data_IF_930524218112
#
_entry.id   IF_930524218112
#
_cell.length_a   1.000
_cell.length_b   1.000
_cell.length_c   1.000
_cell.angle_alpha   90.00
_cell.angle_beta   90.00
_cell.angle_gamma   90.00
#
_symmetry.space_group_name_H-M   'P 1'
#
loop_
_entity.id
_entity.type
_entity.pdbx_description
1 polymer ?
#
# COMPACT_ATOMS: atom_id res chain seq x y z
N UNK A 1 3.44 -4.92 -7.92
CA UNK A 1 4.70 -5.13 -6.95
C UNK A 1 5.76 -3.96 -7.24
N UNK A 2 6.32 -3.94 -7.98
CA UNK A 2 7.36 -2.16 -7.87
C UNK A 2 7.08 -1.60 -7.86
N UNK A 3 5.82 -1.02 -8.29
CA UNK A 3 4.96 0.08 -7.94
C UNK A 3 4.50 0.52 -6.13
N UNK A 4 3.72 -0.77 -5.62
CA UNK A 4 3.47 -0.83 -4.44
C UNK A 4 5.28 -0.26 -3.48
N UNK A 5 5.84 -1.16 -3.93
CA UNK A 5 7.21 -0.78 -2.76
C UNK A 5 7.64 0.69 -3.06
N UNK A 6 7.74 1.29 -4.23
CA UNK A 6 7.72 2.81 -4.42
C UNK A 6 6.83 3.72 -4.01
N UNK A 7 5.13 3.57 -3.78
CA UNK A 7 4.38 3.82 -3.17
C UNK A 7 4.61 3.75 -1.44
N UNK A 8 5.01 3.16 -0.97
CA UNK A 8 5.48 2.59 0.30
C UNK A 8 6.48 3.35 0.86
N UNK A 9 7.88 3.57 0.13
CA UNK A 9 9.14 3.79 0.29
C UNK A 9 9.04 5.82 -0.21
N UNK A 10 8.47 6.02 -0.67
CA UNK A 10 8.56 7.28 -1.53
C UNK A 10 7.98 8.49 0.08
N UNK A 11 8.58 9.21 0.10
CA UNK A 11 8.47 10.29 1.06
C UNK A 11 7.92 9.39 2.24
N UNK A 12 8.31 8.28 2.50
CA UNK A 12 7.95 7.09 3.85
C UNK A 12 6.83 7.26 3.55
N UNK A 13 6.00 7.21 2.74
CA UNK A 13 4.22 6.52 2.33
C UNK A 13 3.37 7.96 2.69
N UNK A 14 4.11 9.24 2.93
CA UNK A 14 3.56 10.29 3.64
C UNK A 14 2.41 11.07 1.87
N UNK A 15 1.84 10.17 1.40
CA UNK A 15 0.98 11.15 0.18
C UNK A 15 -0.67 10.59 0.52
N UNK A 16 -0.88 11.11 0.27
CA UNK A 16 -2.59 11.51 -0.01
C UNK A 16 -2.64 10.39 -1.02
N UNK A 17 -1.82 9.82 -1.89
CA UNK A 17 -2.31 9.15 -2.89
C UNK A 17 -1.67 7.26 -3.01
N UNK A 18 -0.79 7.37 -1.66
CA UNK A 18 -0.22 6.24 -1.40
C UNK A 18 -1.29 5.19 -1.53
N UNK A 19 -0.36 3.96 -2.24
CA UNK A 19 -1.49 2.45 -1.70
C UNK A 19 -1.41 2.32 -0.81
N UNK A 20 -2.52 2.16 0.39
CA UNK A 20 -2.88 1.57 1.12
C UNK A 20 -3.20 0.54 1.25
N UNK A 21 -3.92 -0.08 -0.09
CA UNK A 21 -4.73 -1.50 -0.15
C UNK A 21 -4.23 -2.16 -1.41
N UNK A 22 -3.95 -3.11 -1.20
CA UNK A 22 -3.64 -3.95 -1.88
C UNK A 22 -4.17 -5.44 -2.49
N UNK A 23 -5.24 -5.09 -3.58
CA UNK A 23 -6.32 -5.91 -3.81
C UNK A 23 -5.32 -7.10 -4.24
N UNK A 24 -5.53 -8.35 -4.74
CA UNK A 24 -5.18 -9.20 -5.70
C UNK A 24 -5.96 -10.36 -5.84
N UNK A 25 -5.92 -10.85 -6.77
CA UNK A 25 -6.58 -12.54 -6.74
C UNK A 25 -6.29 -13.30 -5.58
N UNK A 26 -6.93 -14.20 -5.06
CA UNK A 26 -6.95 -14.78 -3.72
C UNK A 26 -5.68 -15.72 -3.78
N UNK A 27 -5.63 -16.33 -5.05
CA UNK A 27 -4.16 -17.37 -5.28
C UNK A 27 -2.97 -16.31 -5.32
N UNK A 28 -2.90 -15.35 -5.92
CA UNK A 28 -2.38 -14.07 -5.76
C UNK A 28 -1.80 -13.79 -5.01
N UNK A 29 -2.04 -13.71 -3.25
CA UNK A 29 -1.90 -12.82 -2.02
C UNK A 29 -0.34 -13.28 -1.65
N UNK A 30 0.27 -14.95 -1.71
CA UNK A 30 0.97 -14.80 -0.65
C UNK A 30 2.23 -14.92 -1.69
N UNK A 31 2.40 -14.64 -3.19
CA UNK A 31 3.16 -14.53 -4.13
C UNK A 31 3.38 -13.29 -3.97
N UNK A 32 2.36 -12.19 -4.17
CA UNK A 32 2.33 -10.67 -3.89
C UNK A 32 3.26 -10.26 -2.41
N UNK A 33 3.21 -10.91 -1.51
CA UNK A 33 3.16 -10.39 -0.80
C UNK A 33 4.66 -10.84 -0.30
N UNK A 34 5.54 -12.00 -0.61
CA UNK A 34 6.65 -12.36 -0.93
C UNK A 34 7.35 -11.81 -1.50
N UNK A 35 6.49 -11.40 -3.02
CA UNK A 35 7.99 -10.56 -3.79
C UNK A 35 7.86 -8.82 -3.17
N UNK A 36 6.64 -8.56 -2.81
CA UNK A 36 7.14 -7.38 -2.10
C UNK A 36 7.70 -7.34 -1.12
N UNK A 37 7.44 -7.94 0.12
CA UNK A 37 8.58 -8.22 1.36
C UNK A 37 9.99 -8.03 1.25
N UNK A 38 10.28 -9.23 -0.20
CA UNK A 38 11.76 -9.41 -0.76
C UNK A 38 12.10 -7.95 -1.15
N UNK A 39 11.77 -7.01 -1.84
CA UNK A 39 11.61 -5.80 -2.14
C UNK A 39 12.15 -4.96 -1.27
N UNK A 40 10.96 -4.48 -0.33
CA UNK A 40 11.27 -3.89 1.14
C UNK A 40 12.26 -4.36 1.74
N UNK A 41 12.62 -5.29 2.11
CA UNK A 41 13.69 -5.68 2.84
C UNK A 41 15.78 -5.17 2.27
N UNK A 42 15.48 -4.58 0.55
CA UNK A 42 16.64 -4.53 0.54
C UNK A 42 16.09 -2.62 0.06
N UNK A 43 15.50 -1.68 1.18
CA UNK A 43 15.15 -0.50 1.51
C UNK A 43 16.21 0.07 2.50
N UNK A 44 17.03 1.11 1.61
CA UNK A 44 17.86 1.35 3.31
C UNK A 44 17.37 2.47 3.30
N UNK A 45 17.19 2.75 4.89
CA UNK A 45 16.33 3.52 5.69
C UNK A 45 17.33 4.15 6.56
N UNK A 46 17.68 5.40 6.04
CA UNK A 46 18.40 6.73 6.55
C UNK A 46 18.70 8.17 6.46
N UNK A 47 20.24 8.49 6.45
CA UNK A 47 19.44 10.12 6.92
C UNK A 47 19.51 10.57 4.53
N UNK A 48 18.45 11.40 4.47
CA UNK A 48 18.43 11.34 2.83
C UNK A 48 19.64 11.84 2.67
N UNK A 49 20.43 12.57 3.13
CA UNK A 49 22.09 13.29 2.65
C UNK A 49 23.21 11.96 2.29
N UNK A 50 22.73 10.65 2.67
CA UNK A 50 23.67 9.91 2.48
C UNK A 50 22.75 8.90 1.13
N UNK A 51 23.98 8.53 0.19
CA UNK A 51 23.18 8.77 -1.11
C UNK A 51 23.22 7.19 -1.70
N UNK A 52 23.43 6.13 -0.52
CA UNK A 52 22.75 4.49 -0.13
C UNK A 52 21.50 4.82 0.35
N UNK A 53 20.95 6.19 0.60
CA UNK A 53 19.20 6.09 1.59
C UNK A 53 18.33 5.65 0.56
N UNK A 54 17.29 5.06 0.48
CA UNK A 54 16.09 5.05 -0.37
C UNK A 54 14.81 5.23 0.24
N UNK A 55 14.71 5.46 1.85
CA UNK A 55 13.84 5.87 2.29
C UNK A 55 14.09 6.48 3.52
N UNK A 56 13.91 7.86 3.70
CA UNK A 56 13.81 8.60 4.73
C UNK A 56 13.25 8.60 5.96
N UNK A 57 13.03 9.54 6.93
CA UNK A 57 12.56 9.51 8.10
C UNK A 57 10.60 10.08 8.00
N UNK A 58 9.95 9.77 8.77
CA UNK A 58 8.50 10.68 8.86
C UNK A 58 8.83 12.22 8.86
N UNK A 59 8.19 12.75 8.82
CA UNK A 59 8.25 14.54 9.48
C UNK A 59 8.63 14.60 10.63
N UNK A 60 8.36 14.54 11.66
CA UNK A 60 8.09 14.22 13.03
C UNK A 60 7.97 13.09 13.93
N UNK A 61 8.70 13.01 15.26
CA UNK A 61 8.12 12.16 16.13
C UNK A 61 6.55 12.29 16.71
N UNK A 62 5.63 13.05 16.31
CA UNK A 62 4.36 13.14 16.30
C UNK A 62 3.85 12.23 15.18
N UNK A 63 4.19 12.12 14.17
CA UNK A 63 4.10 11.82 12.75
C UNK A 63 4.16 10.46 13.25
N UNK A 64 5.13 9.70 13.59
CA UNK A 64 5.69 8.76 13.82
C UNK A 64 4.40 7.79 14.78
N UNK A 65 4.64 8.48 15.97
CA UNK A 65 3.63 8.08 17.16
C UNK A 65 2.10 8.01 16.38
N UNK A 66 1.33 8.50 15.44
CA UNK A 66 -0.13 8.48 14.56
C UNK A 66 0.37 7.42 13.86
N UNK A 67 0.80 7.67 13.04
CA UNK A 67 1.21 6.15 11.76
C UNK A 67 1.14 4.70 12.82
N UNK A 68 2.21 4.84 14.39
CA UNK A 68 2.29 3.11 14.61
C UNK A 68 0.97 2.91 15.78
N UNK A 69 -0.19 4.17 15.95
CA UNK A 69 -1.06 4.15 16.26
C UNK A 69 -1.93 3.30 15.39
N UNK A 70 -2.06 4.67 14.23
CA UNK A 70 -3.34 3.48 12.90
C UNK A 70 -2.54 2.30 12.74
N UNK A 71 -1.58 1.67 12.88
CA UNK A 71 -0.69 0.66 12.25
C UNK A 71 -1.74 -0.70 13.47
N UNK A 72 -1.37 -0.07 14.79
CA UNK A 72 -1.87 -0.81 15.40
C UNK A 72 -3.67 -1.34 15.54
N UNK A 73 -3.70 -0.19 15.16
CA UNK A 73 -5.84 -0.42 14.78
C UNK A 73 -5.29 -1.57 13.84
N UNK A 74 -5.28 -1.20 12.55
CA UNK A 74 -5.13 -2.18 11.02
C UNK A 74 -5.16 -3.69 11.84
N UNK A 75 -3.85 -3.85 12.68
CA UNK A 75 -2.90 -5.11 13.04
C UNK A 75 -4.27 -5.85 13.92
N UNK A 76 -5.26 -5.05 14.33
CA UNK A 76 -6.35 -5.84 15.43
C UNK A 76 -7.15 -6.39 14.33
N UNK A 77 -6.89 -6.24 12.78
CA UNK A 77 -8.26 -7.31 12.00
C UNK A 77 -6.86 -7.60 10.72
N UNK A 78 -5.63 -7.59 10.77
CA UNK A 78 -4.47 -7.86 10.20
C UNK A 78 -2.89 -8.12 10.58
N UNK A 79 -2.48 -9.64 10.12
CA UNK A 79 -1.53 -9.90 10.60
C UNK A 79 -0.40 -9.27 9.75
N UNK A 80 0.78 -8.77 10.43
CA UNK A 80 2.06 -7.88 10.09
C UNK A 80 2.95 -9.05 9.37
N UNK A 81 2.79 -8.89 8.41
CA UNK A 81 3.62 -10.10 6.94
C UNK A 81 5.11 -9.73 7.00
N UNK A 82 5.54 -8.35 7.05
CA UNK A 82 6.77 -7.03 6.56
C UNK A 82 6.93 -6.06 7.95
N UNK A 83 7.72 -6.22 8.40
CA UNK A 83 8.54 -4.75 8.68
C UNK A 83 8.67 -5.00 10.35
N UNK A 84 9.71 -4.36 11.05
CA UNK A 84 9.86 -4.10 12.24
C UNK A 84 9.55 -3.25 13.01
N UNK A 85 9.36 -3.14 14.73
CA UNK A 85 9.48 -2.01 15.76
C UNK A 85 10.62 -1.78 15.98
N UNK A 86 11.74 -2.94 15.68
CA UNK A 86 12.79 -2.52 16.14
C UNK A 86 14.12 -2.15 15.11
N UNK A 87 13.98 -1.16 14.55
CA UNK A 87 14.52 0.00 13.52
C UNK A 87 15.79 0.20 14.23
N UNK A 88 17.48 0.31 14.43
CA UNK A 88 18.29 0.28 15.26
C UNK A 88 18.42 1.43 14.39
N UNK A 89 18.20 2.51 14.68
CA UNK A 89 18.44 4.22 14.04
C UNK A 89 18.65 5.38 15.50
N UNK A 90 19.68 5.34 15.61
CA UNK A 90 20.99 6.45 16.37
C UNK A 90 20.31 7.81 15.95
N UNK A 91 19.64 8.16 16.61
CA UNK A 91 19.84 9.92 16.57
C UNK A 91 18.68 10.40 16.44
N UNK A 92 18.21 11.24 16.69
CA UNK A 92 16.79 12.21 16.30
C UNK A 92 16.18 11.97 14.96
N UNK A 93 14.59 11.80 15.21
CA UNK A 93 13.94 11.13 13.80
C UNK A 93 12.69 10.58 14.04
N UNK A 94 11.73 10.42 13.01
CA UNK A 94 10.40 10.02 12.90
C UNK A 94 10.69 8.81 11.94
N UNK A 95 11.78 7.61 12.13
CA UNK A 95 12.90 6.45 11.60
C UNK A 95 11.19 5.43 11.69
N UNK A 96 10.64 4.53 10.79
CA UNK A 96 9.70 3.50 10.93
C UNK A 96 10.37 2.63 9.95
N UNK A 97 10.10 1.45 10.17
CA UNK A 97 10.08 0.52 9.60
C UNK A 97 8.98 0.16 8.17
N UNK A 98 9.03 -0.16 6.97
CA UNK A 98 7.61 0.12 6.29
C UNK A 98 6.54 -1.22 6.74
N UNK A 99 6.16 -1.14 6.99
CA UNK A 99 4.88 -2.58 7.34
C UNK A 99 4.19 -3.07 6.34
N UNK A 100 4.08 -3.96 6.26
CA UNK A 100 2.92 -5.17 5.16
C UNK A 100 2.19 -5.63 6.13
N UNK A 101 1.27 -5.36 6.08
CA UNK A 101 0.03 -6.21 6.59
C UNK A 101 -1.28 -7.40 5.40
N UNK A 102 -1.30 -8.54 6.01
CA UNK A 102 -2.36 -8.97 5.74
C UNK A 102 -3.70 -9.51 6.29
N UNK A 103 -4.57 -9.06 5.54
CA UNK A 103 -6.03 -9.29 5.64
C UNK A 103 -6.58 -10.35 5.41
N UNK A 104 -6.56 -11.18 6.32
CA UNK A 104 -7.04 -12.59 5.77
C UNK A 104 -8.86 -12.75 5.27
N UNK A 105 -9.72 -12.01 5.97
CA UNK A 105 -11.02 -11.69 5.88
C UNK A 105 -11.35 -10.13 5.87
N UNK A 106 -10.94 -9.81 4.77
CA UNK A 106 -11.53 -8.53 4.48
C UNK A 106 -12.98 -7.93 3.90
N UNK A 107 -13.77 -9.24 4.33
CA UNK A 107 -15.13 -8.78 4.20
C UNK A 107 -15.73 -8.34 5.51
N UNK A 108 -15.10 -8.81 6.69
CA UNK A 108 -15.70 -8.18 7.81
C UNK A 108 -14.90 -7.20 8.45
N UNK A 109 -13.56 -6.86 7.76
CA UNK A 109 -12.40 -6.20 8.44
C UNK A 109 -13.14 -4.73 8.35
N UNK A 110 -13.13 -3.92 9.28
CA UNK A 110 -13.39 -2.38 9.45
C UNK A 110 -12.10 -1.42 9.38
N UNK A 111 -11.55 -1.43 10.15
CA UNK A 111 -9.63 -0.95 10.28
C UNK A 111 -9.21 -0.83 8.99
N UNK A 112 -9.18 -1.90 8.38
CA UNK A 112 -8.57 -2.38 7.21
C UNK A 112 -8.75 -1.12 5.91
N UNK A 113 -10.07 -0.84 5.91
CA UNK A 113 -10.60 0.21 5.22
C UNK A 113 -10.53 1.34 5.22
N UNK A 114 -10.87 1.73 6.79
CA UNK A 114 -10.90 3.32 7.07
C UNK A 114 -10.31 4.08 7.31
N UNK A 115 -9.18 3.28 7.64
CA UNK A 115 -7.78 3.72 8.55
C UNK A 115 -6.78 4.29 7.50
N UNK A 116 -6.01 5.57 8.06
CA UNK A 116 -5.11 5.50 7.23
C UNK A 116 -4.05 6.20 8.09
N UNK A 117 -3.32 5.43 7.79
CA UNK A 117 -1.91 5.89 8.93
C UNK A 117 -0.61 7.00 8.12
N UNK A 118 -0.77 7.79 7.01
CA UNK A 118 -0.23 8.43 6.10
C UNK A 118 1.30 8.29 6.87
N UNK A 119 1.89 6.82 6.47
CA UNK A 119 3.37 6.57 6.56
C UNK A 119 3.48 5.13 5.90
N UNK A 120 4.35 4.62 6.06
CA UNK A 120 4.84 3.01 4.98
C UNK A 120 4.18 2.44 4.92
N UNK A 121 2.69 1.94 4.95
CA UNK A 121 1.80 1.06 5.70
C UNK A 121 1.33 0.59 4.47
N UNK A 122 0.73 -0.75 4.42
CA UNK A 122 0.00 -1.05 3.35
C UNK A 122 -0.62 -2.66 4.02
N UNK A 123 -1.82 -2.78 3.58
CA UNK A 123 -2.16 -4.49 3.31
C UNK A 123 -2.73 -4.90 2.44
N UNK A 124 -2.20 -6.24 2.30
CA UNK A 124 -2.40 -7.02 1.03
C UNK A 124 -3.96 -7.88 1.20
N UNK A 125 -4.98 -8.03 0.52
CA UNK A 125 -6.25 -9.19 1.03
C UNK A 125 -6.56 -9.47 -0.38
N UNK A 126 -7.28 -10.43 -0.32
CA UNK A 126 -7.81 -11.40 -1.53
C UNK A 126 -8.99 -10.99 -2.08
N UNK A 127 -9.04 -11.13 -3.45
CA UNK A 127 -10.60 -11.13 -4.36
C UNK A 127 -10.89 -12.89 -4.62
N UNK A 128 -12.07 -12.64 -5.01
CA UNK A 128 -12.61 -14.24 -5.27
C UNK A 128 -13.37 -14.08 -6.71
N UNK A 129 -13.37 -12.37 -7.11
CA UNK A 129 -13.84 -12.31 -8.40
C UNK A 129 -13.67 -10.88 -8.64
N UNK A 130 -14.20 -10.40 -10.08
CA UNK A 130 -14.03 -8.83 -10.49
C UNK A 130 -15.02 -7.90 -9.39
N UNK A 131 -16.00 -8.82 -9.50
CA UNK A 131 -17.27 -7.53 -8.65
C UNK A 131 -16.89 -7.57 -7.23
N UNK A 132 -16.32 -8.71 -6.20
CA UNK A 132 -15.68 -8.62 -5.03
C UNK A 132 -14.80 -7.85 -4.98
N UNK A 133 -13.44 -7.68 -5.75
CA UNK A 133 -12.35 -6.49 -5.87
C UNK A 133 -13.07 -5.02 -5.82
N UNK A 134 -13.95 -4.82 -6.77
CA UNK A 134 -14.66 -3.45 -6.82
C UNK A 134 -15.32 -3.01 -5.93
N UNK A 135 -16.14 -3.97 -4.71
CA UNK A 135 -16.49 -3.85 -3.66
C UNK A 135 -15.33 -3.80 -2.80
N UNK A 136 -14.55 -4.27 -2.76
CA UNK A 136 -13.54 -4.13 -1.91
C UNK A 136 -13.02 -3.03 -2.00
N UNK A 137 -12.53 -2.61 -3.21
CA UNK A 137 -11.84 -0.84 -3.55
C UNK A 137 -13.11 -0.35 -3.37
N UNK A 138 -14.15 -0.22 -3.37
CA UNK A 138 -15.17 1.14 -2.99
C UNK A 138 -15.51 1.09 -1.21
N UNK A 139 -15.31 0.28 -0.54
CA UNK A 139 -15.23 0.14 0.77
C UNK A 139 -14.27 1.08 1.63
N UNK A 140 -13.37 1.63 0.86
CA UNK A 140 -12.39 2.35 1.01
C UNK A 140 -13.24 3.96 1.59
N UNK A 141 -14.43 3.96 1.61
CA UNK A 141 -15.42 5.30 1.33
C UNK A 141 -14.79 6.04 0.24
N UNK A 142 -13.97 5.38 -0.76
CA UNK A 142 -13.85 5.73 -1.84
C UNK A 142 -12.30 6.58 -2.26
N UNK A 143 -11.56 6.88 -3.08
CA UNK A 143 -9.99 7.28 -2.95
C UNK A 143 -9.88 7.97 -3.82
N UNK A 144 -8.63 9.12 -3.44
CA UNK A 144 -8.35 10.34 -4.49
C UNK A 144 -7.67 9.09 -5.95
N UNK A 145 -7.16 8.24 -5.65
CA UNK A 145 -6.85 7.50 -7.34
C UNK A 145 -6.69 6.00 -6.67
N UNK A 146 -7.44 5.38 -7.94
CA UNK A 146 -7.25 3.39 -7.65
C UNK A 146 -6.36 3.37 -8.70
N UNK A 147 -5.27 2.48 -9.05
CA UNK A 147 -4.79 1.86 -9.95
C UNK A 147 -4.79 0.23 -10.10
N UNK A 148 -5.58 0.12 -11.80
CA UNK A 148 -6.04 -1.30 -11.84
C UNK A 148 -4.57 -1.64 -12.72
N UNK A 149 -3.77 -2.88 -12.30
CA UNK A 149 -2.89 -3.78 -13.64
C UNK A 149 -3.88 -4.48 -14.33
N UNK A 150 -3.89 -4.44 -15.75
CA UNK A 150 -4.48 -5.35 -16.05
C UNK A 150 -4.54 -5.35 -17.78
N UNK A 151 -3.87 -6.76 -18.76
CA UNK A 151 -3.89 -6.12 -20.17
C UNK A 151 -5.85 -6.64 -20.95
N UNK A 152 -6.03 -6.92 -19.86
CA UNK A 152 -7.46 -7.26 -20.69
C UNK A 152 -8.71 -5.86 -20.22
N UNK A 153 -8.97 -5.77 -21.31
CA UNK A 153 -10.29 -4.57 -21.95
C UNK A 153 -11.40 -4.77 -20.92
N UNK A 154 -12.10 -5.85 -20.93
CA UNK A 154 -13.31 -6.37 -20.16
C UNK A 154 -13.15 -6.17 -18.57
N UNK A 155 -11.88 -6.43 -18.28
CA UNK A 155 -11.65 -6.32 -16.66
C UNK A 155 -11.69 -4.81 -16.54
N UNK A 156 -10.79 -3.77 -17.30
CA UNK A 156 -11.06 -2.84 -17.56
C UNK A 156 -12.38 -1.83 -17.22
N UNK A 157 -12.86 -2.50 -18.67
CA UNK A 157 -14.52 -2.01 -18.39
C UNK A 157 -14.88 -2.43 -17.17
N UNK A 158 -14.94 -3.58 -16.14
CA UNK A 158 -15.92 -3.97 -15.37
C UNK A 158 -15.47 -2.76 -14.35
N UNK A 159 -14.69 -2.74 -13.80
CA UNK A 159 -13.70 -2.13 -12.99
C UNK A 159 -13.93 -0.47 -12.83
N UNK A 160 -13.81 0.16 -13.82
CA UNK A 160 -14.10 1.69 -14.17
C UNK A 160 -15.62 1.78 -14.41
N UNK A 161 -16.58 0.93 -14.58
CA UNK A 161 -17.73 1.05 -14.71
C UNK A 161 -18.62 0.76 -13.16
N UNK A 162 -17.75 -0.05 -12.20
CA UNK A 162 -18.39 -0.60 -10.83
C UNK A 162 -17.48 0.48 -9.60
N UNK A 163 -16.30 1.07 -9.93
CA UNK A 163 -15.51 1.61 -9.11
C UNK A 163 -15.52 3.25 -9.20
N UNK A 164 -15.82 3.77 -10.51
CA UNK A 164 -15.46 4.82 -10.82
C UNK A 164 -16.17 6.16 -10.32
N UNK A 165 -17.39 5.98 -9.63
CA UNK A 165 -18.01 6.42 -8.60
C UNK A 165 -17.63 7.16 -7.43
N UNK A 166 -16.80 5.68 -6.74
CA UNK A 166 -15.99 6.27 -5.71
C UNK A 166 -14.54 6.70 -5.90
N UNK A 167 -14.06 6.66 -7.13
CA UNK A 167 -12.21 7.24 -6.96
C UNK A 167 -11.98 8.00 -8.29
N UNK A 168 -11.72 8.98 -7.64
CA UNK A 168 -11.53 10.66 -8.53
C UNK A 168 -10.70 10.17 -9.72
N UNK A 169 -9.81 9.36 -9.81
CA UNK A 169 -8.69 9.21 -10.83
C UNK A 169 -8.69 7.32 -10.81
N UNK A 170 -9.13 6.44 -11.82
CA UNK A 170 -8.53 5.13 -11.99
C UNK A 170 -7.36 5.07 -12.72
N UNK A 171 -6.33 4.64 -12.23
CA UNK A 171 -5.23 5.12 -13.81
C UNK A 171 -5.28 3.50 -13.96
N UNK A 172 -5.23 2.81 -15.34
CA UNK A 172 -4.76 1.88 -16.12
C UNK A 172 -3.62 1.46 -15.98
N UNK A 173 -3.04 0.15 -16.42
CA UNK A 173 -1.50 0.04 -16.23
C UNK A 173 -1.64 -1.82 -16.96
N UNK A 174 -0.27 -1.82 -17.83
CA UNK A 174 -0.32 -3.26 -17.58
C UNK A 174 1.24 -3.39 -18.10
N UNK A 175 1.78 -4.95 -18.31
CA UNK A 175 3.33 -5.11 -18.46
C UNK A 175 3.60 -4.08 -20.38
N UNK A 176 3.07 -3.43 -20.97
CA UNK A 176 3.55 -2.77 -22.05
C UNK A 176 3.50 -1.72 -21.80
N UNK A 177 2.66 -0.96 -20.73
CA UNK A 177 2.76 0.65 -20.58
C UNK A 177 3.83 0.90 -19.40
N UNK A 178 3.95 0.08 -18.77
CA UNK A 178 4.38 -0.14 -17.00
C UNK A 178 5.65 0.77 -17.09
N UNK A 179 6.42 0.53 -18.12
CA UNK A 179 7.50 1.43 -18.17
C UNK A 179 7.68 3.10 -18.47
N UNK A 180 6.76 3.46 -18.77
CA UNK A 180 6.49 4.60 -19.19
C UNK A 180 5.56 5.59 -18.01
N UNK A 181 4.82 4.69 -16.89
CA UNK A 181 3.94 5.02 -16.05
C UNK A 181 4.60 6.05 -15.13
N UNK A 182 4.17 6.94 -15.05
CA UNK A 182 4.85 8.03 -13.95
C UNK A 182 4.14 7.84 -12.60
N UNK A 183 3.77 6.58 -12.36
CA UNK A 183 3.12 6.24 -10.98
C UNK A 183 1.82 6.32 -10.67
N UNK A 184 1.37 5.73 -9.50
CA UNK A 184 0.20 5.71 -8.83
C UNK A 184 -0.77 6.97 -8.60
N UNK A 185 -0.12 7.70 -8.30
CA UNK A 185 -0.23 9.50 -7.53
C UNK A 185 0.50 10.28 -8.65
#
# INVERSE_FOLDING_TARGET
VKEIVREMTVKAGQKCTAIRRIIAPEMMVQPVIDAVSARLSKTVIGDPRAAETRMGALVSAAQKRDVLEKAALIASEAERVFGTDDLPMGGQGGFVSPMLFHCADPDAAQRVHDTEAFGPVSTVMGYRGLDHAVALANRGGGSLVTSLVTRDGDVARQVVLGAGAWHGRIYINNADSMAEATGHG
#
